data_IF_445001360588
#
_entry.id   IF_445001360588
#
_cell.length_a   1.000
_cell.length_b   1.000
_cell.length_c   1.000
_cell.angle_alpha   90.00
_cell.angle_beta   90.00
_cell.angle_gamma   90.00
#
_symmetry.space_group_name_H-M   'P 1'
#
loop_
_entity.id
_entity.type
_entity.pdbx_description
1 polymer ?
#
# COMPACT_ATOMS: atom_id res chain seq x y z
N UNK A 1 -8.26 9.59 21.98
CA UNK A 1 -9.14 8.79 22.79
C UNK A 1 -10.49 7.88 21.91
N UNK A 2 -10.68 6.85 22.35
CA UNK A 2 -11.91 6.09 21.83
C UNK A 2 -13.64 6.79 21.31
N UNK A 3 -13.44 8.05 23.05
CA UNK A 3 -14.78 9.16 23.04
C UNK A 3 -14.55 9.51 21.62
N UNK A 4 -13.36 10.17 21.27
CA UNK A 4 -13.34 11.09 19.86
C UNK A 4 -13.70 10.42 18.45
N UNK A 5 -13.18 9.22 18.97
CA UNK A 5 -13.13 8.44 17.64
C UNK A 5 -14.69 8.10 17.42
N UNK A 6 -15.30 7.75 18.25
CA UNK A 6 -17.13 7.24 18.29
C UNK A 6 -17.68 9.04 17.79
N UNK A 7 -17.57 9.91 18.64
CA UNK A 7 -17.82 10.95 17.79
C UNK A 7 -17.88 11.34 15.89
N UNK A 8 -16.71 11.43 15.81
CA UNK A 8 -16.15 11.19 14.50
C UNK A 8 -16.50 10.64 13.38
N UNK A 9 -16.95 8.95 13.92
CA UNK A 9 -17.65 7.96 13.67
C UNK A 9 -19.67 8.25 13.03
N UNK A 10 -19.66 8.83 14.60
CA UNK A 10 -21.41 9.51 14.58
C UNK A 10 -21.12 10.72 13.62
N UNK A 11 -20.33 11.78 13.39
CA UNK A 11 -20.05 12.80 12.42
C UNK A 11 -20.37 11.87 11.25
N UNK A 12 -19.74 11.23 10.56
CA UNK A 12 -19.83 10.70 9.74
C UNK A 12 -21.19 9.94 9.34
N UNK A 13 -21.43 9.11 9.45
CA UNK A 13 -22.73 8.85 9.49
C UNK A 13 -23.99 9.94 9.47
N UNK A 14 -24.13 11.07 9.95
CA UNK A 14 -25.19 12.33 9.96
C UNK A 14 -25.04 12.49 8.93
N UNK A 15 -23.61 12.89 8.22
CA UNK A 15 -23.35 13.83 7.09
C UNK A 15 -23.67 13.27 5.63
N UNK A 16 -24.03 12.03 5.92
CA UNK A 16 -23.95 10.83 4.82
C UNK A 16 -24.85 11.32 4.26
N UNK A 17 -25.55 11.36 2.71
CA UNK A 17 -26.76 12.04 2.06
C UNK A 17 -27.72 11.03 2.36
N UNK A 18 -28.80 10.57 2.20
CA UNK A 18 -29.71 9.88 2.53
C UNK A 18 -30.17 9.57 1.09
N UNK A 19 -30.12 8.13 0.90
CA UNK A 19 -30.71 7.54 -0.38
C UNK A 19 -32.00 6.40 0.42
N UNK A 20 -33.29 6.39 -0.63
CA UNK A 20 -33.88 5.72 -0.50
C UNK A 20 -34.21 3.81 -1.03
N UNK A 21 -33.13 3.65 -1.72
CA UNK A 21 -32.08 2.52 -1.67
C UNK A 21 -31.21 2.21 -0.57
N UNK A 22 -31.85 1.37 -0.04
CA UNK A 22 -31.15 0.47 1.16
C UNK A 22 -29.22 0.05 0.67
N UNK A 23 -28.70 -0.70 -0.59
CA UNK A 23 -27.75 -1.03 -0.85
C UNK A 23 -27.15 0.27 -1.23
N UNK A 24 -27.64 1.47 -1.61
CA UNK A 24 -26.51 2.74 -1.95
C UNK A 24 -26.64 3.26 -0.21
N UNK A 25 -27.12 3.60 0.46
CA UNK A 25 -27.46 4.13 1.37
C UNK A 25 -25.93 3.28 2.47
N UNK A 26 -26.19 2.18 2.22
CA UNK A 26 -24.91 1.49 3.25
C UNK A 26 -23.79 2.30 2.35
N UNK A 27 -23.68 1.86 0.72
CA UNK A 27 -22.28 2.22 0.19
C UNK A 27 -21.66 3.50 0.61
N UNK A 28 -22.96 4.24 0.50
CA UNK A 28 -22.53 6.05 1.33
C UNK A 28 -22.52 6.14 2.13
N UNK A 29 -22.85 5.56 3.53
CA UNK A 29 -22.13 5.26 5.06
C UNK A 29 -20.81 5.15 5.47
N UNK A 30 -20.50 3.82 4.48
CA UNK A 30 -19.23 3.62 4.39
C UNK A 30 -18.56 4.20 3.68
N UNK A 31 -18.56 4.61 2.46
CA UNK A 31 -17.40 5.89 1.72
C UNK A 31 -17.34 7.22 2.83
N UNK A 32 -18.53 7.41 3.30
CA UNK A 32 -18.33 9.16 3.34
C UNK A 32 -18.02 8.85 5.40
N UNK A 33 -18.16 7.83 5.72
CA UNK A 33 -17.61 7.94 7.48
C UNK A 33 -16.06 7.47 7.68
N UNK A 34 -15.46 6.34 6.44
CA UNK A 34 -14.02 6.02 5.90
C UNK A 34 -13.47 7.55 5.81
N UNK A 35 -13.85 8.02 4.49
CA UNK A 35 -13.45 9.80 4.60
C UNK A 35 -13.30 10.33 5.70
N UNK A 36 -14.69 10.34 6.17
CA UNK A 36 -14.43 11.28 7.30
C UNK A 36 -13.68 10.88 8.47
N UNK A 37 -13.58 9.79 8.82
CA UNK A 37 -12.44 9.23 9.33
C UNK A 37 -11.04 9.69 9.17
N UNK A 38 -10.44 9.10 8.24
CA UNK A 38 -9.45 9.51 6.74
C UNK A 38 -9.08 10.65 7.62
N UNK A 39 -9.68 11.61 7.32
CA UNK A 39 -9.35 13.15 7.13
C UNK A 39 -8.93 13.58 8.20
N UNK A 40 -10.16 12.89 9.76
CA UNK A 40 -9.83 13.27 11.07
C UNK A 40 -8.60 13.23 11.03
N UNK A 41 -7.65 11.68 10.73
CA UNK A 41 -6.57 11.30 11.74
C UNK A 41 -5.33 11.76 10.79
N UNK A 42 -6.09 12.01 9.39
CA UNK A 42 -4.68 13.23 8.57
C UNK A 42 -4.77 14.19 8.97
N UNK A 43 -5.34 15.32 9.74
CA UNK A 43 -5.13 15.96 9.83
C UNK A 43 -4.63 16.40 11.49
N UNK A 44 -4.41 15.40 12.25
CA UNK A 44 -3.47 15.15 13.25
C UNK A 44 -1.87 14.53 13.07
N UNK A 45 -1.55 14.67 11.80
CA UNK A 45 -0.38 13.71 11.39
C UNK A 45 0.74 14.87 10.85
N UNK A 46 1.62 14.77 10.74
CA UNK A 46 2.92 15.63 9.90
C UNK A 46 2.93 14.90 8.64
N UNK A 47 3.03 16.21 8.16
CA UNK A 47 2.68 16.25 6.52
C UNK A 47 3.89 14.30 6.23
N UNK A 48 4.72 14.25 6.41
CA UNK A 48 6.12 13.38 6.27
C UNK A 48 5.38 12.31 6.34
N UNK A 49 4.08 11.68 7.09
CA UNK A 49 3.60 10.34 8.04
C UNK A 49 2.24 10.46 6.93
N UNK A 50 1.81 10.85 6.43
CA UNK A 50 0.62 10.75 6.15
C UNK A 50 0.49 9.41 4.84
N UNK A 51 1.58 9.71 4.39
CA UNK A 51 1.89 8.61 3.19
C UNK A 51 1.98 7.27 3.42
N UNK A 52 2.65 6.84 4.77
CA UNK A 52 2.67 5.74 5.60
C UNK A 52 1.38 5.05 6.08
N UNK A 53 0.83 6.27 6.42
CA UNK A 53 -0.39 5.94 7.20
C UNK A 53 -1.63 5.39 6.07
N UNK A 54 -1.76 6.25 4.79
CA UNK A 54 -2.39 5.94 3.90
C UNK A 54 -2.34 4.53 3.30
N UNK A 55 -0.89 4.31 3.20
CA UNK A 55 -0.04 2.92 2.70
C UNK A 55 -0.65 1.61 3.74
N UNK A 56 -0.60 2.32 5.01
CA UNK A 56 -1.02 1.23 5.82
C UNK A 56 -2.45 0.63 5.48
N UNK A 57 -3.13 1.90 5.49
CA UNK A 57 -4.39 1.83 5.49
C UNK A 57 -4.95 0.76 4.52
N UNK A 58 -4.38 1.35 3.23
CA UNK A 58 -4.90 0.49 2.11
C UNK A 58 -4.32 -1.21 2.33
N UNK A 59 -3.26 -1.45 2.40
CA UNK A 59 -2.70 -2.73 2.67
C UNK A 59 -3.57 -3.57 4.26
N UNK A 60 -3.75 -2.70 4.59
CA UNK A 60 -5.07 -3.33 6.10
C UNK A 60 -6.41 -3.86 5.31
N UNK A 61 -7.14 -2.73 4.05
CA UNK A 61 -8.51 -2.91 3.61
C UNK A 61 -8.10 -4.35 2.52
N UNK A 62 -6.94 -4.29 2.15
CA UNK A 62 -6.87 -5.09 1.16
C UNK A 62 -6.81 -6.78 1.56
N UNK A 63 -6.17 -6.75 2.99
CA UNK A 63 -5.91 -7.85 3.66
C UNK A 63 -7.00 -8.66 3.92
N UNK A 64 -7.96 -7.39 4.67
CA UNK A 64 -9.76 -7.80 5.02
C UNK A 64 -10.05 -8.28 4.06
N UNK A 65 -10.01 -7.99 2.80
CA UNK A 65 -11.07 -8.34 1.53
C UNK A 65 -10.35 -9.75 0.85
N UNK A 66 -9.07 -10.42 1.42
CA UNK A 66 -8.51 -11.51 0.75
C UNK A 66 -7.46 -10.94 -0.67
N UNK A 67 -7.35 -9.59 -1.04
CA UNK A 67 -6.71 -9.55 -2.40
C UNK A 67 -5.55 -9.05 -2.36
N UNK A 68 -5.24 -9.25 -0.87
CA UNK A 68 -3.79 -8.90 -1.18
C UNK A 68 -2.71 -9.96 -0.91
N UNK A 69 -1.54 -10.04 -1.64
CA UNK A 69 -0.48 -11.34 -2.03
C UNK A 69 0.54 -11.17 -0.35
N UNK A 70 0.13 -11.83 0.16
CA UNK A 70 0.85 -12.04 1.89
C UNK A 70 2.46 -11.65 1.28
N UNK A 71 2.72 -12.84 0.39
CA UNK A 71 4.44 -13.29 -0.18
C UNK A 71 4.91 -11.37 -1.00
N UNK A 72 4.45 -11.11 -1.73
CA UNK A 72 4.52 -9.91 -2.41
C UNK A 72 4.77 -8.59 -0.86
N UNK A 73 3.61 -8.68 -0.02
CA UNK A 73 3.70 -7.44 0.83
C UNK A 73 4.59 -7.85 1.81
N UNK A 74 5.05 -9.00 2.48
CA UNK A 74 6.21 -9.28 2.95
C UNK A 74 7.53 -8.72 2.53
N UNK A 75 7.87 -9.36 1.05
CA UNK A 75 9.01 -8.63 0.30
C UNK A 75 8.86 -7.02 0.38
N UNK A 76 7.85 -6.45 0.14
CA UNK A 76 7.85 -5.41 -0.07
C UNK A 76 8.41 -4.41 1.24
N UNK A 77 8.06 -4.75 2.79
CA UNK A 77 8.37 -4.35 3.91
C UNK A 77 9.41 -4.79 4.61
N UNK A 78 9.95 -6.10 3.95
CA UNK A 78 11.34 -6.60 4.27
C UNK A 78 12.79 -6.03 3.34
N UNK A 79 12.54 -5.90 2.11
CA UNK A 79 13.43 -5.58 1.03
C UNK A 79 14.35 -6.01 1.10
N UNK A 80 14.56 -7.36 0.37
CA UNK A 80 15.85 -8.01 0.79
C UNK A 80 16.43 -7.75 -0.45
N UNK A 81 18.21 -8.19 0.05
CA UNK A 81 18.72 -7.65 -1.20
C UNK A 81 19.71 -9.32 -1.01
N UNK A 82 19.67 -9.71 -2.73
CA UNK A 82 20.71 -11.17 -2.57
C UNK A 82 21.87 -10.61 -3.10
N UNK A 83 23.15 -10.93 -2.27
CA UNK A 83 24.45 -10.98 -2.31
C UNK A 83 25.16 -11.83 -3.02
N UNK A 84 26.21 -11.80 -3.98
CA UNK A 84 27.00 -12.60 -4.58
C UNK A 84 27.06 -12.95 -5.94
N UNK A 85 26.16 -11.98 -6.15
CA UNK A 85 25.79 -11.76 -8.00
C UNK A 85 26.76 -10.86 -8.62
N UNK A 86 27.19 -11.17 -9.79
CA UNK A 86 28.12 -10.15 -10.22
C UNK A 86 26.65 -9.39 -11.10
N UNK A 87 27.55 -8.02 -10.98
CA UNK A 87 26.46 -7.12 -12.01
C UNK A 87 26.55 -6.52 -13.05
N UNK A 88 26.23 -7.06 -13.92
CA UNK A 88 26.29 -6.67 -15.23
C UNK A 88 26.13 -5.77 -15.99
N UNK A 89 25.28 -4.81 -15.52
CA UNK A 89 24.40 -3.08 -15.73
C UNK A 89 25.06 -2.07 -14.66
N UNK A 90 25.91 -2.37 -14.26
CA UNK A 90 27.00 -1.36 -13.03
C UNK A 90 26.91 -0.14 -13.56
N UNK A 91 27.31 0.31 -14.55
CA UNK A 91 27.11 1.82 -15.59
C UNK A 91 25.81 2.22 -14.86
N UNK A 92 24.84 2.19 -14.67
CA UNK A 92 23.67 2.61 -14.58
C UNK A 92 22.92 2.58 -12.95
N UNK A 93 23.01 0.76 -12.63
CA UNK A 93 22.49 0.80 -11.50
C UNK A 93 23.38 0.11 -10.57
N UNK A 94 23.49 0.91 -9.30
CA UNK A 94 24.35 -0.05 -8.44
C UNK A 94 24.10 -1.46 -7.75
N UNK A 95 25.57 -2.61 -7.33
CA UNK A 95 25.08 -3.62 -7.10
C UNK A 95 24.29 -4.04 -5.78
N UNK A 96 23.69 -3.01 -4.67
CA UNK A 96 22.70 -3.40 -3.80
C UNK A 96 21.29 -2.94 -4.81
N UNK A 97 20.87 -2.45 -5.53
CA UNK A 97 19.82 -2.27 -6.70
C UNK A 97 19.78 -3.51 -7.23
N UNK A 98 21.06 -3.96 -7.90
CA UNK A 98 21.08 -5.36 -8.77
C UNK A 98 20.75 -6.38 -7.68
N UNK A 99 21.14 -6.42 -6.22
CA UNK A 99 21.04 -7.47 -5.28
C UNK A 99 19.40 -7.59 -4.79
N UNK A 100 18.84 -6.29 -5.12
CA UNK A 100 17.10 -6.49 -4.75
C UNK A 100 16.60 -6.57 -6.43
N UNK A 101 17.03 -6.58 -7.09
CA UNK A 101 15.87 -7.21 -8.41
C UNK A 101 16.44 -8.73 -8.31
N UNK A 102 18.25 -9.00 -8.37
CA UNK A 102 18.00 -10.68 -7.98
C UNK A 102 17.39 -11.43 -7.04
N UNK A 103 17.12 -10.46 -6.14
CA UNK A 103 15.68 -11.00 -5.23
C UNK A 103 14.77 -11.22 -5.26
N UNK A 104 14.51 -9.66 -5.91
CA UNK A 104 12.60 -9.95 -6.89
C UNK A 104 12.28 -10.77 -7.52
N UNK A 105 13.69 -11.42 -8.59
CA UNK A 105 13.35 -12.70 -9.64
C UNK A 105 12.82 -13.48 -9.25
N UNK A 106 13.14 -14.08 -7.60
CA UNK A 106 13.00 -15.26 -7.47
C UNK A 106 11.00 -15.39 -6.75
N UNK A 107 10.44 -13.81 -6.82
CA UNK A 107 9.24 -14.07 -6.88
C UNK A 107 7.99 -14.20 -8.17
N UNK A 108 7.30 -14.64 -8.17
CA UNK A 108 6.09 -15.71 -8.95
C UNK A 108 5.76 -14.03 -9.67
N UNK A 109 6.21 -14.01 -10.74
CA UNK A 109 6.05 -12.96 -12.40
C UNK A 109 6.98 -11.83 -12.56
N UNK A 110 8.05 -12.19 -11.74
CA UNK A 110 9.28 -11.40 -11.49
C UNK A 110 10.54 -12.12 -12.48
N UNK A 111 10.07 -13.66 -12.78
CA UNK A 111 11.38 -14.66 -13.61
C UNK A 111 12.27 -13.91 -14.08
N UNK A 112 11.71 -13.07 -14.82
CA UNK A 112 12.36 -12.53 -16.58
C UNK A 112 13.31 -11.04 -15.92
N UNK A 113 12.76 -10.14 -14.92
CA UNK A 113 13.47 -8.88 -14.78
C UNK A 113 14.93 -8.89 -14.66
N UNK A 114 15.13 -9.57 -14.37
CA UNK A 114 17.05 -9.22 -14.50
C UNK A 114 18.06 -9.29 -15.96
N UNK A 115 16.62 -10.44 -16.75
CA UNK A 115 17.27 -10.83 -18.04
C UNK A 115 16.95 -9.62 -18.79
N UNK A 116 15.71 -8.77 -18.59
CA UNK A 116 15.19 -7.61 -19.10
C UNK A 116 15.89 -6.27 -19.07
N UNK A 117 16.64 -6.30 -17.83
CA UNK A 117 17.68 -5.28 -17.32
C UNK A 117 18.62 -5.51 -18.19
N UNK A 118 18.94 -6.54 -18.06
CA UNK A 118 20.29 -6.91 -18.92
C UNK A 118 20.08 -6.22 -20.55
N UNK A 119 18.91 -7.05 -21.03
CA UNK A 119 18.87 -6.70 -22.31
C UNK A 119 18.55 -5.47 -22.81
N UNK A 120 17.66 -4.83 -22.07
CA UNK A 120 17.82 -3.46 -22.29
C UNK A 120 19.01 -1.93 -21.90
N UNK A 121 20.16 -2.85 -21.21
CA UNK A 121 20.94 -1.98 -21.16
C UNK A 121 21.90 -2.06 -22.11
N UNK A 122 21.48 -2.05 -23.06
CA UNK A 122 22.89 -2.73 -24.32
C UNK A 122 22.01 -1.78 -25.62
#
# INVERSE_FOLDING_TARGET
SMANFVKILQKGMTITDKDDDVTKRVNNLIETTSYTIFVYIAQGLFEKHKLVFSTQLCFRILARRGDLDTALYEFLIRGPKAMGHSNPVKDWLDDASWGAVMALKEMEGFDNLASDIEGNSK
#
